data_IF_771109584871
#
_entry.id   IF_771109584871
#
_cell.length_a   1.000
_cell.length_b   1.000
_cell.length_c   1.000
_cell.angle_alpha   90.00
_cell.angle_beta   90.00
_cell.angle_gamma   90.00
#
_symmetry.space_group_name_H-M   'P 1'
#
loop_
_entity.id
_entity.type
_entity.pdbx_description
1 polymer ?
#
# COMPACT_ATOMS: atom_id res chain seq x y z
N UNK A 1 7.29 8.72 9.73
CA UNK A 1 8.39 9.47 9.28
C UNK A 1 9.47 10.08 10.41
N UNK A 2 9.37 10.08 11.69
CA UNK A 2 10.16 10.04 13.04
C UNK A 2 10.95 9.39 13.37
N UNK A 3 10.41 7.72 12.80
CA UNK A 3 11.19 6.57 13.79
C UNK A 3 11.00 6.71 15.42
N UNK A 4 9.56 7.00 15.62
CA UNK A 4 9.31 7.35 17.04
C UNK A 4 7.88 6.37 17.65
N UNK A 5 7.17 6.39 16.49
CA UNK A 5 5.70 5.36 16.45
C UNK A 5 5.77 4.08 15.60
N UNK A 6 5.03 3.35 16.24
CA UNK A 6 4.87 1.94 15.20
C UNK A 6 3.18 2.04 15.09
N UNK A 7 2.49 1.81 13.94
CA UNK A 7 1.46 1.90 13.28
C UNK A 7 1.48 -0.24 13.09
N UNK A 8 0.15 -0.41 13.73
CA UNK A 8 0.06 -1.78 13.31
C UNK A 8 -1.13 -2.32 13.20
N UNK A 9 -1.90 -3.82 12.20
CA UNK A 9 -3.17 -4.11 12.56
C UNK A 9 -2.85 -4.91 13.82
N UNK A 10 -3.66 -4.72 14.47
CA UNK A 10 -4.29 -5.93 15.65
C UNK A 10 -5.56 -6.63 15.94
N UNK A 11 -6.36 -7.78 15.87
CA UNK A 11 -7.34 -8.57 15.62
C UNK A 11 -7.50 -8.83 17.65
N UNK A 12 -6.63 -8.06 18.60
CA UNK A 12 -6.74 -8.29 19.93
C UNK A 12 -8.83 -7.97 20.46
N UNK A 13 -8.95 -7.05 19.88
CA UNK A 13 -10.87 -6.92 20.30
C UNK A 13 -11.35 -7.16 19.23
N UNK A 14 -11.19 -8.17 18.48
CA UNK A 14 -12.47 -8.71 17.65
C UNK A 14 -11.87 -9.15 16.19
N UNK A 15 -11.97 -7.95 14.87
CA UNK A 15 -11.55 -7.94 13.99
C UNK A 15 -9.61 -6.85 13.82
N UNK A 16 -9.14 -7.15 12.82
CA UNK A 16 -7.92 -6.32 12.99
C UNK A 16 -8.51 -4.97 13.06
N UNK A 17 -8.10 -3.93 13.42
CA UNK A 17 -8.33 -2.53 14.08
C UNK A 17 -6.67 -2.34 13.82
N UNK A 18 -6.75 -0.39 13.63
CA UNK A 18 -5.04 0.12 13.52
C UNK A 18 -4.75 0.30 14.92
N UNK A 19 -3.67 0.05 15.22
CA UNK A 19 -2.78 0.14 16.47
C UNK A 19 -1.78 0.99 16.13
N UNK A 20 -1.60 2.24 17.62
CA UNK A 20 -0.47 3.11 17.52
C UNK A 20 0.21 2.50 18.95
N UNK A 21 1.64 2.59 19.47
CA UNK A 21 2.39 2.72 19.82
C UNK A 21 3.95 3.62 19.62
N UNK A 22 4.19 3.58 21.23
CA UNK A 22 6.09 4.13 20.75
C UNK A 22 6.71 3.01 20.03
N UNK A 23 8.40 3.56 19.22
CA UNK A 23 8.83 2.50 19.06
C UNK A 23 9.49 2.09 20.19
N UNK A 24 9.81 2.64 21.44
CA UNK A 24 10.17 2.21 22.44
C UNK A 24 9.63 1.13 23.62
N UNK A 25 8.20 0.84 22.57
CA UNK A 25 7.55 -0.35 23.80
C UNK A 25 6.62 0.48 24.49
N UNK A 26 5.68 -0.31 25.44
CA UNK A 26 4.47 0.50 25.79
C UNK A 26 3.23 -0.12 25.47
N UNK A 27 2.36 0.31 25.94
CA UNK A 27 0.86 -0.13 25.50
C UNK A 27 0.08 0.71 24.18
N UNK A 28 -0.40 -0.16 23.61
CA UNK A 28 -0.57 0.04 21.97
C UNK A 28 -1.94 0.79 22.30
N UNK A 29 -2.47 2.50 21.65
CA UNK A 29 -3.41 3.11 21.45
C UNK A 29 -4.17 1.95 20.60
N UNK A 30 -5.47 1.54 20.85
CA UNK A 30 -6.98 1.52 19.60
C UNK A 30 -7.10 2.98 18.74
N UNK A 31 -6.86 3.02 17.27
CA UNK A 31 -7.43 4.30 16.73
C UNK A 31 -8.35 3.95 15.83
N UNK A 32 -8.66 3.03 15.29
CA UNK A 32 -9.96 2.87 14.59
C UNK A 32 -10.95 1.36 15.07
N UNK A 33 -11.89 1.38 15.27
CA UNK A 33 -13.10 0.56 15.42
C UNK A 33 -14.42 -0.04 14.26
N UNK A 34 -13.88 0.31 13.15
CA UNK A 34 -14.50 -0.54 12.10
C UNK A 34 -15.01 -2.03 12.56
N UNK A 35 -16.55 -2.72 11.57
CA UNK A 35 -16.02 -3.43 11.77
C UNK A 35 -15.65 -4.89 10.76
N UNK A 36 -14.85 -3.98 9.79
CA UNK A 36 -13.92 -4.31 8.54
C UNK A 36 -12.23 -4.50 8.69
N UNK A 37 -11.43 -5.51 8.05
CA UNK A 37 -10.41 -5.40 8.56
C UNK A 37 -9.89 -4.31 7.61
N UNK A 38 -8.22 -3.48 8.71
CA UNK A 38 -8.09 -2.27 7.81
C UNK A 38 -6.10 -3.14 8.42
N UNK A 39 -5.59 -2.41 6.97
CA UNK A 39 -4.13 -2.69 7.01
C UNK A 39 -3.65 -1.23 6.72
N UNK A 40 -2.95 -1.16 7.78
CA UNK A 40 -1.66 0.19 7.52
C UNK A 40 -1.13 -0.23 6.46
N UNK A 41 -0.20 1.03 6.08
CA UNK A 41 0.38 1.17 4.71
C UNK A 41 1.76 2.36 5.58
N UNK A 42 1.28 3.43 5.48
CA UNK A 42 2.06 4.52 5.97
C UNK A 42 1.98 5.35 6.67
N UNK A 43 2.55 6.24 7.81
CA UNK A 43 2.17 7.60 8.08
C UNK A 43 2.05 8.19 7.27
N UNK A 44 1.40 9.44 6.99
CA UNK A 44 1.30 10.64 6.36
C UNK A 44 3.07 11.56 6.58
N UNK A 45 3.71 12.08 6.17
CA UNK A 45 4.80 12.64 5.78
C UNK A 45 4.77 13.83 6.60
N UNK A 46 3.61 14.25 7.09
CA UNK A 46 3.99 15.24 8.68
C UNK A 46 3.81 14.49 10.16
N UNK A 47 3.43 13.22 9.60
CA UNK A 47 3.56 12.21 10.74
C UNK A 47 2.18 12.32 11.68
N UNK A 48 1.29 12.91 11.19
CA UNK A 48 -0.18 12.88 12.00
C UNK A 48 -1.20 12.16 11.78
N UNK A 49 -1.05 11.39 10.55
CA UNK A 49 -2.40 10.23 10.29
C UNK A 49 -1.37 9.08 10.16
N UNK A 50 -2.46 8.09 10.38
CA UNK A 50 -2.00 6.57 9.70
C UNK A 50 -2.95 6.74 8.12
N UNK A 51 -2.27 6.02 7.36
CA UNK A 51 -3.00 5.59 5.97
C UNK A 51 -3.12 3.98 6.39
N UNK A 52 -4.30 3.90 5.99
CA UNK A 52 -4.64 2.05 6.01
C UNK A 52 -5.47 1.94 4.92
N UNK A 53 -5.58 0.79 4.13
CA UNK A 53 -6.51 0.39 3.40
C UNK A 53 -7.52 -0.35 4.00
N UNK A 54 -8.96 -0.02 3.46
CA UNK A 54 -10.19 -0.98 4.12
C UNK A 54 -11.61 -0.78 3.26
N UNK A 55 -12.27 -1.72 3.70
CA UNK A 55 -13.39 -2.14 2.81
C UNK A 55 -14.81 -1.65 3.64
N UNK A 56 -14.46 -0.34 3.91
CA UNK A 56 -15.01 0.23 4.91
C UNK A 56 -16.82 0.83 4.23
N UNK A 57 -18.26 0.47 4.61
CA UNK A 57 -19.38 -0.30 4.28
C UNK A 57 -19.92 0.94 3.41
N UNK A 58 -20.15 1.57 2.11
CA UNK A 58 -20.79 2.79 1.98
C UNK A 58 -22.16 2.67 2.59
N UNK A 59 -22.78 3.74 2.96
CA UNK A 59 -24.17 4.34 3.16
C UNK A 59 -25.11 3.18 1.94
N UNK A 60 -26.42 2.69 2.91
CA UNK A 60 -27.05 1.83 2.41
C UNK A 60 -27.32 1.90 0.79
N UNK A 61 -27.63 3.16 0.26
CA UNK A 61 -27.81 3.82 -1.05
C UNK A 61 -26.96 3.53 -2.06
N UNK A 62 -25.83 3.40 -1.35
CA UNK A 62 -24.38 3.22 -1.97
C UNK A 62 -23.34 1.73 -2.74
N UNK A 63 -24.52 0.93 -1.59
CA UNK A 63 -24.28 -0.94 -2.12
C UNK A 63 -24.98 -1.38 -3.25
N UNK A 64 -24.05 -1.01 -3.74
CA UNK A 64 -24.23 -2.11 -5.40
C UNK A 64 -23.53 -2.99 -5.44
N UNK A 65 -22.17 -3.17 -4.86
CA UNK A 65 -20.96 -4.35 -4.89
C UNK A 65 -20.88 -4.95 -3.83
N UNK A 66 -20.28 -5.93 -3.55
CA UNK A 66 -19.95 -6.88 -2.34
C UNK A 66 -18.24 -5.84 -1.74
N UNK A 67 -18.12 -5.62 -0.94
CA UNK A 67 -17.42 -4.45 -0.45
C UNK A 67 -15.99 -5.15 -0.09
N UNK A 68 -15.71 -6.26 0.41
CA UNK A 68 -14.57 -7.60 0.73
C UNK A 68 -13.67 -7.35 -0.28
N UNK A 69 -13.97 -7.31 -1.36
CA UNK A 69 -13.03 -7.55 -2.40
C UNK A 69 -11.90 -5.86 -3.27
N UNK A 70 -12.86 -5.08 -2.90
CA UNK A 70 -12.53 -3.59 -3.20
C UNK A 70 -11.63 -2.70 -1.97
N UNK A 71 -10.76 -2.83 -1.61
CA UNK A 71 -10.05 -2.17 -0.42
C UNK A 71 -9.51 -0.76 -0.72
N UNK A 72 -10.22 0.53 -0.20
CA UNK A 72 -10.34 1.64 -0.42
C UNK A 72 -8.88 2.42 0.68
N UNK A 73 -8.69 3.47 0.01
CA UNK A 73 -7.32 4.32 1.19
C UNK A 73 -8.23 5.45 2.20
N UNK A 74 -7.69 4.90 3.52
CA UNK A 74 -8.07 6.30 4.65
C UNK A 74 -7.13 6.21 5.66
N UNK A 75 -7.27 7.58 6.12
CA UNK A 75 -6.12 8.34 6.89
C UNK A 75 -7.31 8.10 8.56
N UNK A 76 -6.35 8.14 9.60
CA UNK A 76 -7.06 8.27 10.85
C UNK A 76 -5.37 9.39 11.72
N UNK A 77 -6.12 9.98 12.31
CA UNK A 77 -5.46 10.82 13.07
C UNK A 77 -4.31 9.88 13.91
N UNK A 78 -3.00 10.45 14.34
CA UNK A 78 -2.60 9.63 15.32
C UNK A 78 -2.64 9.69 16.80
N UNK A 79 -3.89 10.83 17.10
CA UNK A 79 -4.14 11.23 18.39
C UNK A 79 -5.42 10.77 18.36
N UNK A 80 -5.87 9.84 17.52
CA UNK A 80 -7.45 9.09 17.27
C UNK A 80 -8.20 10.44 16.65
N UNK A 81 -9.32 10.05 16.46
CA UNK A 81 -10.22 10.67 16.05
C UNK A 81 -11.05 10.00 14.61
N UNK A 82 -11.97 10.78 13.54
CA UNK A 82 -12.42 10.08 12.73
C UNK A 82 -11.40 10.21 11.51
N UNK A 83 -11.81 8.95 11.18
CA UNK A 83 -11.55 8.26 10.06
C UNK A 83 -11.85 8.91 8.51
N UNK A 84 -11.26 9.15 7.87
CA UNK A 84 -11.27 10.28 6.50
C UNK A 84 -10.40 9.46 5.37
N UNK A 85 -11.99 9.44 3.98
CA UNK A 85 -11.34 8.48 3.11
C UNK A 85 -9.97 9.62 1.99
N UNK A 86 -9.21 8.81 1.50
CA UNK A 86 -8.03 9.92 1.01
C UNK A 86 -8.66 9.95 -0.64
N UNK A 87 -8.96 8.39 -1.27
CA UNK A 87 -9.10 8.33 -2.62
C UNK A 87 -10.18 7.22 -2.56
N UNK A 88 -11.11 7.37 -3.44
CA UNK A 88 -12.20 6.30 -3.95
C UNK A 88 -11.81 5.31 -4.56
N UNK A 89 -10.13 5.31 -5.44
CA UNK A 89 -10.32 4.12 -5.81
C UNK A 89 -9.78 3.59 -5.56
N UNK A 90 -10.00 2.24 -5.52
CA UNK A 90 -9.08 0.85 -4.86
C UNK A 90 -8.29 0.46 -4.60
N UNK A 91 -7.23 0.42 -3.51
CA UNK A 91 -6.20 0.77 -3.52
C UNK A 91 -5.39 -0.10 -2.00
N UNK A 92 -4.18 -0.23 -2.19
CA UNK A 92 -3.55 -0.48 -1.14
C UNK A 92 -1.73 -0.24 -1.16
N UNK A 93 -1.05 -0.41 0.27
CA UNK A 93 0.18 -0.29 -0.24
C UNK A 93 1.09 1.12 -0.49
N UNK A 94 0.64 2.34 0.22
CA UNK A 94 0.50 3.57 -0.13
C UNK A 94 2.39 3.80 0.53
N UNK A 95 2.80 4.40 -0.47
CA UNK A 95 4.58 4.75 -0.79
C UNK A 95 4.40 6.30 -0.32
N UNK A 96 4.44 7.10 -0.36
CA UNK A 96 4.72 8.92 -0.17
C UNK A 96 5.98 9.15 -0.90
N UNK A 97 5.90 9.82 -1.99
CA UNK A 97 7.00 10.43 -2.47
C UNK A 97 7.14 12.34 -1.91
N UNK A 98 8.57 12.26 -2.36
CA UNK A 98 9.07 13.48 -1.88
C UNK A 98 8.93 14.62 -1.68
N UNK A 99 7.42 15.09 -2.30
CA UNK A 99 7.05 15.92 -2.58
C UNK A 99 6.26 16.40 -1.40
N UNK A 100 5.72 14.87 -0.37
CA UNK A 100 5.03 15.07 0.76
C UNK A 100 3.72 14.62 0.74
N UNK A 101 2.47 15.15 -0.72
CA UNK A 101 1.83 15.23 -0.78
C UNK A 101 1.21 13.72 -2.35
N UNK A 102 1.78 13.80 -3.30
CA UNK A 102 1.69 12.62 -3.88
C UNK A 102 2.02 10.88 -3.62
N UNK A 103 1.45 10.13 -3.85
CA UNK A 103 2.40 9.02 -3.85
C UNK A 103 1.87 7.59 -3.96
N UNK A 104 3.05 7.04 -4.52
CA UNK A 104 2.48 5.57 -4.86
C UNK A 104 1.49 4.73 -4.37
N UNK A 105 1.02 3.58 -5.13
CA UNK A 105 -0.12 2.72 -4.34
C UNK A 105 0.07 1.59 -5.67
N UNK A 106 -0.34 0.23 -4.94
CA UNK A 106 -0.86 -0.59 -6.35
C UNK A 106 -2.27 -0.91 -6.16
N UNK A 107 -2.92 -0.98 -7.21
CA UNK A 107 -4.63 -1.53 -7.27
C UNK A 107 -5.17 -2.69 -6.73
N UNK A 108 -6.10 -2.28 -6.36
CA UNK A 108 -7.09 -3.44 -5.93
C UNK A 108 -8.04 -3.78 -7.07
N UNK A 109 -8.16 -4.99 -7.98
CA UNK A 109 -9.18 -5.08 -9.07
C UNK A 109 -9.93 -6.07 -8.46
N UNK A 110 -9.68 -6.85 -7.70
CA UNK A 110 -10.65 -7.90 -7.23
C UNK A 110 -9.91 -9.08 -6.22
N UNK A 111 -10.29 -9.99 -6.07
CA UNK A 111 -9.70 -10.76 -5.20
C UNK A 111 -8.73 -11.67 -6.04
N UNK A 112 -7.18 -11.45 -5.32
CA UNK A 112 -5.87 -12.43 -6.12
C UNK A 112 -5.23 -12.99 -4.89
N UNK A 113 -5.04 -13.90 -4.99
CA UNK A 113 -4.17 -15.11 -4.36
C UNK A 113 -2.49 -14.65 -4.05
N UNK A 114 -2.41 -13.98 -2.73
CA UNK A 114 -0.83 -13.52 -3.25
C UNK A 114 0.18 -14.71 -3.14
N UNK A 115 -0.38 -16.46 -3.06
CA UNK A 115 0.42 -17.31 -2.93
C UNK A 115 0.27 -18.07 -4.47
N UNK A 116 -0.38 -17.87 -5.13
CA UNK A 116 -0.58 -18.48 -6.90
C UNK A 116 1.21 -18.07 -7.22
N UNK A 117 0.89 -18.97 -8.30
CA UNK A 117 2.41 -18.92 -8.91
C UNK A 117 2.28 -18.68 -10.14
N UNK A 118 2.58 -17.93 -11.70
CA UNK A 118 2.79 -17.54 -12.91
C UNK A 118 1.44 -17.70 -13.82
N UNK A 119 1.05 -16.76 -13.04
CA UNK A 119 -0.55 -16.56 -13.64
C UNK A 119 -0.65 -14.94 -13.86
N UNK A 120 -1.30 -14.68 -15.13
CA UNK A 120 -1.73 -13.57 -15.54
C UNK A 120 -2.95 -13.65 -15.64
N UNK A 121 -3.72 -12.65 -14.92
CA UNK A 121 -4.90 -12.37 -14.35
C UNK A 121 -5.66 -10.74 -14.86
N UNK A 122 -6.78 -10.38 -15.61
CA UNK A 122 -7.46 -9.63 -15.39
C UNK A 122 -7.15 -8.34 -14.20
N UNK A 123 -7.16 -9.09 -12.48
CA UNK A 123 -7.09 -8.88 -11.58
C UNK A 123 -5.24 -8.66 -10.98
N UNK A 124 -4.67 -8.67 -11.69
CA UNK A 124 -3.11 -8.63 -10.93
C UNK A 124 -3.22 -6.81 -10.80
N UNK A 125 -2.32 -6.88 -9.74
CA UNK A 125 -2.21 -5.86 -9.48
C UNK A 125 -1.14 -4.81 -10.23
N UNK A 126 -1.60 -3.66 -9.99
CA UNK A 126 -0.51 -2.67 -10.99
C UNK A 126 0.09 -1.74 -10.09
N UNK A 127 1.03 -0.75 -10.47
CA UNK A 127 1.89 0.07 -9.45
C UNK A 127 1.16 1.85 -10.05
N UNK A 128 0.77 2.05 -9.51
CA UNK A 128 0.05 3.74 -9.39
C UNK A 128 0.39 4.82 -8.74
N UNK A 129 1.03 6.41 -9.75
CA UNK A 129 1.44 6.87 -9.05
C UNK A 129 0.19 8.24 -8.77
N UNK A 130 -0.08 8.68 -7.57
CA UNK A 130 -1.23 9.88 -7.30
C UNK A 130 -0.66 11.08 -7.47
N UNK A 131 -1.02 11.99 -8.01
CA UNK A 131 -0.37 13.39 -7.70
C UNK A 131 -1.89 14.11 -7.47
N UNK A 132 -1.54 14.36 -6.08
CA UNK A 132 -2.48 15.41 -5.32
C UNK A 132 -2.82 16.38 -5.79
N UNK A 133 -1.74 17.21 -6.33
CA UNK A 133 -2.21 17.95 -6.98
C UNK A 133 -2.75 18.03 -8.28
N UNK A 134 -2.88 17.48 -9.05
CA UNK A 134 -4.05 17.36 -10.12
C UNK A 134 -5.55 16.06 -10.29
N UNK A 135 -4.91 15.70 -8.77
CA UNK A 135 -5.73 14.22 -8.75
C UNK A 135 -5.41 13.22 -10.24
N UNK A 136 -4.87 13.49 -10.62
CA UNK A 136 -4.74 12.23 -11.73
C UNK A 136 -3.70 10.83 -11.36
N UNK A 137 -4.32 9.55 -11.61
CA UNK A 137 -3.75 9.04 -11.71
C UNK A 137 -2.76 8.50 -12.65
N UNK A 138 -1.49 7.78 -12.46
CA UNK A 138 -0.80 7.36 -14.08
C UNK A 138 -0.61 5.74 -13.74
N UNK A 139 -1.13 4.83 -14.42
CA UNK A 139 0.02 3.71 -14.25
C UNK A 139 1.40 3.84 -14.65
N UNK A 140 2.24 3.14 -13.88
CA UNK A 140 3.84 2.47 -13.94
C UNK A 140 3.89 1.47 -14.69
N UNK A 141 3.17 0.78 -14.20
CA UNK A 141 3.20 -1.00 -14.34
C UNK A 141 2.07 -1.49 -15.20
N UNK A 142 2.05 -1.91 -16.18
CA UNK A 142 0.58 -2.37 -17.26
C UNK A 142 1.29 -3.70 -17.77
N UNK A 143 1.79 -4.95 -17.21
CA UNK A 143 1.90 -5.98 -17.75
C UNK A 143 1.55 -7.51 -17.94
N UNK A 144 0.55 -7.33 -17.45
CA UNK A 144 -0.54 -8.50 -17.00
C UNK A 144 -0.32 -9.72 -16.00
N UNK A 145 0.69 -9.12 -15.30
CA UNK A 145 1.56 -10.03 -14.38
C UNK A 145 1.28 -8.88 -13.02
N UNK A 146 1.41 -9.80 -11.95
CA UNK A 146 1.50 -9.02 -10.27
C UNK A 146 2.53 -8.12 -10.25
N UNK A 147 2.29 -7.20 -10.47
CA UNK A 147 3.32 -6.03 -9.45
C UNK A 147 2.85 -5.17 -8.33
N UNK A 148 3.51 -4.73 -7.34
CA UNK A 148 3.25 -4.80 -6.20
C UNK A 148 4.21 -4.05 -5.23
N UNK A 149 3.60 -3.72 -3.71
CA UNK A 149 4.23 -3.71 -2.73
C UNK A 149 5.68 -2.04 -3.38
N UNK A 150 5.14 -1.15 -3.49
CA UNK A 150 6.04 -0.26 -4.29
C UNK A 150 6.57 0.60 -2.95
N UNK A 151 7.60 0.61 -2.98
CA UNK A 151 9.08 1.25 -2.03
C UNK A 151 9.68 2.55 -2.52
N UNK A 152 9.90 4.02 -2.59
CA UNK A 152 10.65 4.60 -2.78
C UNK A 152 12.00 4.68 -2.05
N UNK A 153 13.10 4.83 -2.65
CA UNK A 153 14.59 5.46 -2.53
C UNK A 153 14.48 7.03 -1.59
N UNK A 154 15.30 6.74 -0.54
CA UNK A 154 15.77 8.21 -0.17
C UNK A 154 16.27 9.04 -1.55
N UNK A 155 16.82 8.44 -2.74
CA UNK A 155 16.69 9.64 -3.59
C UNK A 155 15.82 10.11 -4.35
N UNK A 156 14.43 9.84 -3.61
CA UNK A 156 13.46 9.75 -4.19
C UNK A 156 12.43 10.13 -5.50
N UNK A 157 13.83 9.16 -6.38
CA UNK A 157 13.13 8.89 -7.71
C UNK A 157 13.44 7.30 -8.03
N UNK A 158 13.74 6.61 -7.21
CA UNK A 158 14.28 4.99 -7.62
C UNK A 158 12.92 4.65 -6.49
N UNK A 159 12.34 3.42 -7.72
CA UNK A 159 11.19 3.08 -7.01
C UNK A 159 11.39 1.74 -6.77
N UNK A 160 11.56 1.00 -5.88
CA UNK A 160 11.92 -0.30 -5.95
C UNK A 160 10.21 -1.23 -5.86
N UNK A 161 9.92 -2.64 -6.38
CA UNK A 161 8.39 -3.39 -6.24
C UNK A 161 8.69 -4.42 -6.56
N UNK A 162 7.76 -5.49 -5.93
CA UNK A 162 7.72 -6.70 -6.20
C UNK A 162 7.36 -6.80 -7.88
N UNK A 163 7.82 -7.90 -8.59
CA UNK A 163 7.16 -8.39 -9.99
C UNK A 163 7.37 -9.82 -10.44
N UNK A 164 6.19 -10.42 -10.93
CA UNK A 164 6.65 -11.27 -11.39
C UNK A 164 6.65 -11.45 -12.85
N UNK A 165 7.31 -10.60 -13.50
CA UNK A 165 7.27 -10.16 -15.34
C UNK A 165 8.52 -10.79 -16.09
N UNK A 166 8.80 -11.61 -15.81
CA UNK A 166 9.86 -12.63 -15.83
C UNK A 166 9.58 -14.30 -16.24
N UNK A 167 8.43 -14.33 -15.16
CA UNK A 167 7.69 -15.62 -14.95
C UNK A 167 8.62 -16.50 -14.26
N UNK A 168 8.22 -16.52 -12.99
CA UNK A 168 9.02 -17.42 -12.44
C UNK A 168 8.25 -17.51 -10.75
N UNK A 169 9.50 -17.12 -9.83
CA UNK A 169 9.47 -16.10 -8.74
C UNK A 169 9.05 -14.77 -8.72
N UNK A 170 8.52 -14.64 -7.53
CA UNK A 170 7.96 -12.97 -7.43
C UNK A 170 9.84 -12.12 -7.09
N UNK A 171 9.94 -11.35 -7.28
CA UNK A 171 11.34 -10.60 -7.44
C UNK A 171 11.05 -9.39 -7.10
N UNK A 172 12.37 -8.82 -6.33
CA UNK A 172 12.45 -7.06 -6.52
C UNK A 172 13.10 -6.50 -7.55
N UNK A 173 12.54 -5.62 -8.40
CA UNK A 173 12.68 -5.03 -9.66
C UNK A 173 12.40 -3.34 -9.76
N UNK A 174 13.48 -2.78 -9.98
CA UNK A 174 13.45 -0.94 -9.92
C UNK A 174 12.76 -0.21 -10.73
N UNK A 175 12.48 0.49 -11.00
CA UNK A 175 12.30 1.94 -12.21
C UNK A 175 12.64 3.03 -11.62
N UNK A 176 12.88 3.81 -12.60
CA UNK A 176 12.86 5.72 -12.35
C UNK A 176 11.88 6.25 -12.09
N UNK A 177 11.00 6.94 -11.12
CA UNK A 177 9.62 7.50 -11.27
C UNK A 177 9.75 8.58 -12.60
N UNK A 178 11.37 9.47 -13.06
CA UNK A 178 10.80 9.34 -14.21
C UNK A 178 10.63 9.36 -15.61
N UNK A 179 11.27 7.89 -15.53
CA UNK A 179 11.29 7.25 -16.68
C UNK A 179 11.30 5.64 -16.00
N UNK A 180 9.48 5.35 -15.77
CA UNK A 180 9.07 4.51 -15.24
C UNK A 180 9.11 3.10 -16.79
N UNK A 181 9.52 3.38 -17.56
CA UNK A 181 9.60 2.12 -18.96
C UNK A 181 10.84 1.12 -18.81
N UNK A 182 12.01 1.83 -17.63
CA UNK A 182 12.92 1.36 -17.93
C UNK A 182 13.21 0.07 -16.06
N UNK A 183 12.79 -0.71 -16.70
CA UNK A 183 12.81 -1.67 -15.73
C UNK A 183 13.89 -2.66 -15.28
N UNK A 184 14.48 -2.48 -14.29
CA UNK A 184 15.92 -3.41 -13.94
C UNK A 184 15.00 -4.46 -12.90
N UNK A 185 15.97 -5.78 -12.69
CA UNK A 185 15.66 -6.85 -12.03
C UNK A 185 16.85 -6.45 -11.12
N UNK A 186 16.25 -6.37 -9.29
CA UNK A 186 17.32 -6.64 -8.69
C UNK A 186 17.93 -7.93 -7.76
N UNK A 187 16.81 -8.50 -8.01
CA UNK A 187 16.46 -9.93 -7.59
C UNK A 187 16.50 -11.02 -8.44
N UNK A 188 17.30 -12.15 -8.70
CA UNK A 188 16.71 -13.13 -9.66
C UNK A 188 16.40 -14.74 -8.72
N UNK A 189 15.29 -15.36 -7.85
CA UNK A 189 15.48 -16.01 -7.01
C UNK A 189 14.39 -16.66 -8.34
N UNK A 190 14.61 -18.03 -8.27
CA UNK A 190 13.73 -18.89 -8.94
C UNK A 190 13.05 -19.97 -8.29
N UNK A 191 13.00 -20.19 -7.43
CA UNK A 191 12.34 -20.97 -6.40
C UNK A 191 11.28 -20.41 -5.74
N UNK A 192 12.00 -19.21 -4.93
CA UNK A 192 11.46 -18.72 -3.54
C UNK A 192 11.30 -17.29 -3.67
N UNK A 193 9.72 -17.10 -3.81
CA UNK A 193 9.44 -15.26 -4.08
C UNK A 193 9.93 -14.71 -2.82
N UNK A 194 10.02 -13.17 -3.20
CA UNK A 194 10.50 -12.40 -2.74
C UNK A 194 9.39 -11.85 -2.11
N UNK A 195 8.86 -11.78 -0.57
CA UNK A 195 7.09 -11.41 -0.07
C UNK A 195 6.88 -10.21 0.41
N UNK A 196 8.06 -9.88 1.06
CA UNK A 196 8.02 -8.81 1.58
C UNK A 196 8.85 -7.90 1.13
N UNK A 197 8.78 -5.98 0.87
CA UNK A 197 9.70 -5.09 0.50
C UNK A 197 9.28 -3.95 1.14
N UNK A 198 10.57 -3.18 2.03
CA UNK A 198 10.74 -2.15 2.38
C UNK A 198 11.70 -1.60 2.09
N UNK A 199 11.96 -0.07 2.08
CA UNK A 199 13.19 0.80 2.29
C UNK A 199 13.66 1.66 3.40
N UNK A 200 14.61 2.01 3.51
CA UNK A 200 15.12 3.10 4.47
C UNK A 200 15.20 4.51 4.13
N UNK A 201 14.46 5.38 5.14
CA UNK A 201 14.45 6.79 4.17
C UNK A 201 16.03 7.13 4.41
N UNK A 202 17.06 6.63 5.18
CA UNK A 202 18.50 6.84 5.04
C UNK A 202 19.81 6.19 4.29
N UNK A 203 18.44 5.00 3.33
CA UNK A 203 19.64 4.29 2.38
C UNK A 203 19.68 2.67 3.16
#
# INVERSE_FOLDING_TARGET
PDSKKIAFASDRDGNFDIFIMSADGGNAKRLTKNSVTELPSAFTPDGKHVVFSASIQDPAQSVLFPTSAMSELYQVPVEGGRTRQIIATPAEAVCYIKDGASFLYQDKKGFEDEWRKHHTSSVTRDIWLYDSKSGKHTNLTNIGGEDRNPAIAPDGNTIYFLSERKGGSMNVYQMSLKNPKEVKAVTSFKTHPVRFLSASNKG
#
